data_IF_969492572988
#
_entry.id   IF_969492572988
#
_cell.length_a   1.000
_cell.length_b   1.000
_cell.length_c   1.000
_cell.angle_alpha   90.00
_cell.angle_beta   90.00
_cell.angle_gamma   90.00
#
_symmetry.space_group_name_H-M   'P 1'
#
loop_
_entity.id
_entity.type
_entity.pdbx_description
1 polymer ?
#
# COMPACT_ATOMS: atom_id res chain seq x y z
N UNK A 1 -0.42 7.95 -18.56
CA UNK A 1 0.30 6.51 -19.23
C UNK A 1 -0.58 6.22 -20.33
N UNK A 2 0.21 5.54 -21.55
CA UNK A 2 -0.72 5.24 -22.31
C UNK A 2 -1.57 4.08 -22.90
N UNK A 3 -2.62 4.38 -23.28
CA UNK A 3 -3.70 3.16 -23.50
C UNK A 3 -3.08 1.83 -23.88
N UNK A 4 -1.95 1.67 -24.72
CA UNK A 4 -1.50 0.79 -25.05
C UNK A 4 -1.03 0.09 -24.02
N UNK A 5 -0.69 0.82 -23.02
CA UNK A 5 0.13 0.30 -21.56
C UNK A 5 -1.34 -0.62 -20.72
N UNK A 6 -1.79 0.19 -20.78
CA UNK A 6 -3.42 0.14 -19.96
C UNK A 6 -4.21 -1.09 -20.48
N UNK A 7 -4.09 -1.45 -22.04
CA UNK A 7 -4.46 -2.76 -22.45
C UNK A 7 -3.66 -3.63 -22.42
N UNK A 8 -2.73 -3.54 -22.38
CA UNK A 8 -1.60 -5.17 -21.99
C UNK A 8 -1.66 -5.60 -20.39
N UNK A 9 -1.95 -4.03 -19.73
CA UNK A 9 -2.25 -4.82 -18.03
C UNK A 9 -3.36 -5.23 -17.81
N UNK A 10 -4.60 -4.94 -18.64
CA UNK A 10 -5.82 -5.56 -18.61
C UNK A 10 -5.86 -6.69 -19.07
N UNK A 11 -5.44 -7.02 -20.70
CA UNK A 11 -4.94 -8.18 -20.97
C UNK A 11 -4.32 -9.58 -20.30
N UNK A 12 -3.53 -9.26 -19.45
CA UNK A 12 -2.77 -10.23 -18.94
C UNK A 12 -3.45 -10.17 -17.67
N UNK A 13 -4.25 -9.20 -16.75
CA UNK A 13 -5.03 -9.19 -15.84
C UNK A 13 -5.94 -10.23 -15.95
N UNK A 14 -7.31 -10.10 -16.62
CA UNK A 14 -7.98 -10.83 -17.71
C UNK A 14 -7.88 -12.06 -17.56
N UNK A 15 -6.53 -12.45 -18.38
CA UNK A 15 -5.84 -13.93 -18.91
C UNK A 15 -5.45 -14.66 -17.19
N UNK A 16 -4.85 -13.85 -16.34
CA UNK A 16 -4.98 -14.53 -15.01
C UNK A 16 -6.06 -14.95 -14.28
N UNK A 17 -7.23 -13.76 -14.41
CA UNK A 17 -7.85 -13.96 -13.37
C UNK A 17 -9.54 -15.13 -14.00
N UNK A 18 -8.87 -15.44 -15.47
CA UNK A 18 -9.56 -16.56 -16.40
C UNK A 18 -9.48 -17.35 -16.05
N UNK A 19 -8.08 -17.61 -15.74
CA UNK A 19 -7.37 -19.11 -15.36
C UNK A 19 -8.21 -19.72 -14.26
N UNK A 20 -8.54 -18.71 -13.01
CA UNK A 20 -9.37 -19.04 -11.82
C UNK A 20 -10.38 -18.78 -11.95
N UNK A 21 -10.88 -18.84 -12.77
CA UNK A 21 -12.64 -19.03 -13.07
C UNK A 21 -13.08 -17.85 -12.55
N UNK A 22 -12.23 -16.61 -12.63
CA UNK A 22 -12.81 -15.60 -11.90
C UNK A 22 -13.11 -14.50 -13.71
N UNK A 23 -14.40 -13.76 -13.23
CA UNK A 23 -14.43 -12.60 -14.33
C UNK A 23 -14.33 -10.68 -13.98
N UNK A 24 -12.76 -10.46 -13.57
CA UNK A 24 -12.84 -9.36 -12.81
C UNK A 24 -12.98 -7.79 -13.78
N UNK A 25 -13.82 -7.05 -12.90
CA UNK A 25 -14.15 -5.51 -13.21
C UNK A 25 -12.50 -4.81 -12.85
N UNK A 26 -11.95 -4.28 -13.93
CA UNK A 26 -10.65 -3.42 -14.15
C UNK A 26 -11.32 -2.08 -14.27
N UNK A 27 -11.02 -1.22 -13.38
CA UNK A 27 -10.51 0.02 -13.79
C UNK A 27 -9.45 0.96 -13.77
N UNK A 28 -8.76 2.11 -13.89
CA UNK A 28 -7.60 2.90 -13.86
C UNK A 28 -7.90 4.06 -13.57
N UNK A 29 -7.75 4.29 -12.44
CA UNK A 29 -7.26 5.83 -12.01
C UNK A 29 -5.73 6.20 -12.27
N UNK A 30 -5.85 7.50 -12.55
CA UNK A 30 -4.49 8.33 -11.88
C UNK A 30 -4.15 9.02 -10.95
N UNK A 31 -2.91 8.43 -10.39
CA UNK A 31 -3.22 9.16 -8.91
C UNK A 31 -1.62 9.68 -8.80
N UNK A 32 -0.97 10.81 -7.61
CA UNK A 32 -0.06 11.53 -8.42
C UNK A 32 0.97 10.56 -8.08
N UNK A 33 0.85 9.14 -7.30
CA UNK A 33 2.32 8.29 -7.21
C UNK A 33 2.40 7.61 -8.85
N UNK A 34 1.59 7.56 -9.47
CA UNK A 34 1.28 6.65 -10.88
C UNK A 34 -0.11 6.31 -11.06
N UNK A 35 0.08 5.03 -11.88
CA UNK A 35 -1.29 4.76 -12.41
C UNK A 35 -1.89 3.50 -11.13
N UNK A 36 -3.08 3.67 -10.82
CA UNK A 36 -3.92 2.67 -9.88
C UNK A 36 -4.43 2.00 -10.71
N UNK A 37 -4.55 0.29 -10.56
CA UNK A 37 -5.15 -0.34 -11.52
C UNK A 37 -5.88 -1.27 -10.23
N UNK A 38 -7.36 -1.02 -10.73
CA UNK A 38 -8.63 -1.55 -9.63
C UNK A 38 -9.03 -2.77 -10.28
N UNK A 39 -8.80 -3.91 -8.92
CA UNK A 39 -9.57 -4.76 -9.83
C UNK A 39 -10.50 -5.52 -8.51
N UNK A 40 -11.98 -5.64 -9.12
CA UNK A 40 -13.43 -5.86 -8.44
C UNK A 40 -13.36 -6.96 -8.51
N UNK A 41 -14.00 -7.99 -7.70
CA UNK A 41 -14.26 -9.35 -7.83
C UNK A 41 -15.51 -9.58 -7.00
N UNK A 42 -16.04 -10.55 -6.86
CA UNK A 42 -17.07 -10.77 -5.74
C UNK A 42 -16.36 -11.57 -4.65
N UNK A 43 -15.52 -11.98 -4.97
CA UNK A 43 -14.65 -12.57 -3.44
C UNK A 43 -13.35 -11.87 -3.51
N UNK A 44 -12.70 -10.88 -2.90
CA UNK A 44 -11.26 -10.23 -3.33
C UNK A 44 -10.77 -11.17 -1.99
N UNK A 45 -10.95 -11.89 -1.20
CA UNK A 45 -10.76 -12.28 0.06
C UNK A 45 -9.40 -13.32 -0.48
N UNK A 46 -9.00 -14.06 -0.65
CA UNK A 46 -8.25 -15.27 -1.48
C UNK A 46 -6.84 -14.76 -2.25
N UNK A 47 -7.59 -13.54 -3.12
CA UNK A 47 -6.51 -12.85 -3.63
C UNK A 47 -6.04 -11.92 -2.86
N UNK A 48 -6.18 -11.02 -2.04
CA UNK A 48 -5.50 -10.58 -1.18
C UNK A 48 -4.36 -11.30 -0.23
N UNK A 49 -5.21 -12.39 0.22
CA UNK A 49 -4.43 -13.16 1.14
C UNK A 49 -3.72 -12.07 2.70
N UNK A 50 -3.16 -13.23 3.28
CA UNK A 50 -2.66 -12.52 4.68
C UNK A 50 -1.91 -11.55 4.51
N UNK A 51 -2.34 -10.04 5.24
CA UNK A 51 -1.77 -9.04 5.18
C UNK A 51 -1.65 -8.65 3.48
N UNK A 52 -2.51 -9.01 3.02
CA UNK A 52 -1.86 -8.59 1.32
C UNK A 52 -1.10 -9.18 0.32
N UNK A 53 -0.36 -10.42 1.67
CA UNK A 53 0.79 -10.60 1.06
C UNK A 53 0.02 -11.63 -0.99
N UNK A 54 -0.91 -11.89 -1.08
CA UNK A 54 -1.00 -12.57 -2.53
C UNK A 54 -1.55 -11.26 -3.18
N UNK A 55 -2.20 -10.18 -2.84
CA UNK A 55 -2.01 -9.27 -3.82
C UNK A 55 -0.76 -8.13 -4.14
N UNK A 56 0.15 -8.23 -2.98
CA UNK A 56 1.95 -8.42 -3.72
C UNK A 56 2.19 -9.49 -4.46
N UNK A 57 1.81 -10.53 -4.26
CA UNK A 57 2.16 -11.56 -4.97
C UNK A 57 2.06 -11.32 -6.82
N UNK A 58 0.44 -10.91 -6.74
CA UNK A 58 0.00 -10.36 -7.99
C UNK A 58 0.70 -9.32 -8.75
N UNK A 59 0.78 -8.46 -7.86
CA UNK A 59 1.72 -7.04 -8.58
C UNK A 59 3.54 -7.31 -8.76
N UNK A 60 4.05 -8.11 -8.06
CA UNK A 60 5.15 -8.71 -8.24
C UNK A 60 4.88 -8.91 -9.88
N UNK A 61 4.03 -9.93 -9.87
CA UNK A 61 3.96 -11.11 -11.31
C UNK A 61 3.87 -10.08 -12.14
N UNK A 62 2.73 -9.80 -12.22
CA UNK A 62 1.97 -8.60 -13.45
C UNK A 62 3.22 -7.43 -14.03
N UNK A 63 4.11 -7.25 -12.93
CA UNK A 63 5.32 -6.12 -13.14
C UNK A 63 6.15 -7.12 -14.17
N UNK A 64 6.76 -8.31 -13.38
CA UNK A 64 7.87 -8.93 -14.06
C UNK A 64 7.35 -9.67 -15.07
N UNK A 65 6.28 -9.78 -15.62
CA UNK A 65 5.93 -9.97 -17.13
C UNK A 65 5.79 -8.87 -18.19
N UNK A 66 5.78 -8.06 -17.46
CA UNK A 66 5.37 -6.50 -18.20
C UNK A 66 6.89 -6.08 -18.86
N UNK A 67 7.57 -6.19 -17.79
CA UNK A 67 8.96 -5.57 -18.27
C UNK A 67 9.65 -6.29 -19.25
N UNK A 68 9.29 -7.77 -19.29
CA UNK A 68 10.00 -7.99 -20.26
C UNK A 68 9.20 -7.86 -21.63
N UNK A 69 8.20 -6.93 -21.71
CA UNK A 69 7.48 -6.45 -23.03
C UNK A 69 7.36 -5.00 -23.25
N UNK A 70 8.00 -4.20 -22.04
CA UNK A 70 7.25 -2.67 -22.07
C UNK A 70 8.99 -2.24 -21.78
N UNK A 71 9.63 -1.23 -22.07
CA UNK A 71 10.57 -0.80 -21.60
C UNK A 71 10.29 1.01 -22.19
N UNK A 72 10.50 1.57 -21.27
CA UNK A 72 10.78 1.41 -19.62
C UNK A 72 8.96 1.26 -18.94
N UNK A 73 9.04 0.46 -18.04
CA UNK A 73 7.63 0.12 -17.74
C UNK A 73 7.37 1.43 -16.80
N UNK A 74 6.41 1.59 -16.93
CA UNK A 74 5.88 2.85 -15.90
C UNK A 74 5.11 2.26 -14.79
N UNK A 75 5.63 3.33 -13.61
CA UNK A 75 4.93 2.50 -12.25
C UNK A 75 3.39 2.96 -11.84
N UNK A 76 2.62 1.86 -12.00
CA UNK A 76 1.41 1.57 -11.44
C UNK A 76 1.43 0.19 -10.25
N UNK A 77 0.01 0.73 -9.71
CA UNK A 77 -0.46 0.00 -8.26
C UNK A 77 -1.71 -0.78 -8.86
N UNK A 78 -1.33 -2.06 -8.48
CA UNK A 78 -3.01 -2.99 -8.33
C UNK A 78 -3.28 -2.90 -6.93
N UNK A 79 -4.72 -2.43 -7.09
CA UNK A 79 -5.66 -2.74 -5.94
C UNK A 79 -6.29 -3.59 -5.87
N UNK A 80 -6.96 -4.24 -5.25
CA UNK A 80 -8.05 -5.56 -5.07
C UNK A 80 -8.78 -5.40 -3.93
N UNK A 81 -10.68 -4.69 -4.41
CA UNK A 81 -11.34 -4.87 -3.69
C UNK A 81 -11.32 -3.48 -2.44
N UNK A 82 -10.74 -2.55 -3.04
CA UNK A 82 -10.50 -1.18 -1.94
C UNK A 82 -8.90 -1.59 -0.80
N UNK A 83 -8.84 -2.87 -1.06
CA UNK A 83 -7.74 -2.98 -0.21
C UNK A 83 -6.95 -2.13 0.62
N UNK A 84 -6.22 -1.66 -0.45
CA UNK A 84 -4.71 -0.60 -0.25
C UNK A 84 -5.72 0.47 0.52
N UNK A 85 -6.75 0.95 -0.17
CA UNK A 85 -7.16 2.33 0.49
C UNK A 85 -8.13 2.33 1.80
N UNK A 86 -8.16 1.11 2.09
CA UNK A 86 -8.78 0.94 3.36
C UNK A 86 -7.53 0.88 4.13
N UNK A 87 -6.30 0.12 3.78
CA UNK A 87 -5.64 -0.05 4.43
C UNK A 87 -4.75 1.17 5.03
N UNK A 88 -4.54 2.04 4.31
CA UNK A 88 -4.04 3.36 4.27
C UNK A 88 -4.89 4.36 4.73
N UNK A 89 -5.95 4.31 5.25
CA UNK A 89 -6.85 4.95 6.10
C UNK A 89 -6.83 4.93 7.37
N UNK A 90 -6.61 3.06 7.81
CA UNK A 90 -6.60 2.31 8.81
C UNK A 90 -5.28 2.80 9.54
N UNK A 91 -4.27 2.84 8.99
CA UNK A 91 -2.84 3.22 9.12
C UNK A 91 -2.70 4.80 9.83
N UNK A 92 -3.50 5.40 8.63
CA UNK A 92 -3.17 6.73 8.92
C UNK A 92 -4.07 7.32 10.47
N UNK A 93 -5.21 6.26 10.79
CA UNK A 93 -6.10 6.71 11.95
C UNK A 93 -5.00 5.99 13.11
N UNK A 94 -4.24 5.24 13.04
CA UNK A 94 -3.02 4.63 13.85
C UNK A 94 -2.33 5.97 14.43
N UNK A 95 -1.78 6.46 13.13
CA UNK A 95 -0.89 7.00 13.25
C UNK A 95 -1.16 8.58 14.09
N UNK A 96 -2.64 8.96 13.55
CA UNK A 96 -3.25 10.49 13.96
C UNK A 96 -3.50 10.08 16.03
N UNK A 97 -4.09 9.40 15.65
CA UNK A 97 -4.52 8.48 17.60
C UNK A 97 -3.27 8.43 18.29
N UNK A 98 -1.88 7.82 17.79
CA UNK A 98 -1.11 7.44 18.77
C UNK A 98 -0.03 8.81 18.74
N UNK A 99 -0.38 9.48 18.08
CA UNK A 99 0.63 10.82 17.92
C UNK A 99 -0.14 12.10 19.15
N UNK A 100 -1.76 12.19 18.85
CA UNK A 100 -2.33 12.82 19.99
C UNK A 100 -2.19 12.21 21.37
N UNK A 101 -2.05 10.73 21.79
CA UNK A 101 -1.14 10.39 22.85
C UNK A 101 -0.49 10.65 23.46
N UNK A 102 0.91 10.55 22.35
CA UNK A 102 2.19 11.30 22.32
C UNK A 102 2.24 12.70 23.10
N UNK A 103 1.38 13.27 22.57
CA UNK A 103 1.28 15.06 23.02
C UNK A 103 0.78 15.35 23.94
N UNK A 104 -0.21 14.63 23.91
CA UNK A 104 -0.86 14.42 25.50
C UNK A 104 -0.57 14.11 26.79
N UNK A 105 0.32 13.25 26.47
CA UNK A 105 1.25 12.00 27.86
C UNK A 105 2.54 12.57 27.91
N UNK A 106 3.10 12.86 27.08
CA UNK A 106 5.05 13.54 26.79
C UNK A 106 5.97 11.60 26.64
N UNK A 107 4.55 10.86 26.63
CA UNK A 107 4.99 9.60 26.17
C UNK A 107 5.46 8.74 24.86
N UNK A 108 6.53 8.30 24.78
CA UNK A 108 6.95 7.84 23.59
C UNK A 108 6.14 6.23 23.55
N UNK A 109 5.53 6.46 22.15
CA UNK A 109 4.97 5.14 21.47
C UNK A 109 5.36 4.13 20.88
N UNK A 110 5.69 2.84 20.95
CA UNK A 110 6.26 1.73 19.92
C UNK A 110 4.75 1.35 19.22
N UNK A 111 5.01 1.60 17.81
CA UNK A 111 3.65 0.31 17.27
C UNK A 111 4.27 -1.09 17.27
N UNK A 112 3.27 -2.01 17.30
CA UNK A 112 3.67 -3.43 16.65
C UNK A 112 4.49 -2.86 15.39
N UNK A 113 5.28 -4.33 15.43
CA UNK A 113 6.05 -4.35 13.74
C UNK A 113 4.98 -4.68 12.51
N UNK A 114 5.44 -3.67 11.50
CA UNK A 114 4.86 -3.65 10.18
C UNK A 114 5.54 -3.99 8.82
N UNK A 115 5.26 -3.70 8.15
CA UNK A 115 5.94 -3.93 6.69
C UNK A 115 6.44 -1.88 6.33
N UNK A 116 7.49 -2.53 5.11
CA UNK A 116 8.12 -1.36 4.94
C UNK A 116 6.78 -0.37 4.30
N UNK A 117 5.71 -0.52 3.94
CA UNK A 117 4.64 0.24 3.71
C UNK A 117 4.09 0.74 4.46
N UNK A 118 3.38 0.05 5.07
CA UNK A 118 2.98 0.61 6.41
C UNK A 118 3.72 1.91 7.33
N UNK A 119 5.06 1.24 7.31
CA UNK A 119 5.83 2.69 8.19
C UNK A 119 5.88 3.43 7.69
N UNK A 120 6.16 3.47 5.87
CA UNK A 120 6.10 4.82 5.19
C UNK A 120 5.17 5.81 5.81
N UNK A 121 3.50 4.92 5.26
CA UNK A 121 2.59 5.76 5.34
C UNK A 121 2.50 6.36 6.89
N UNK A 122 2.89 5.57 8.14
CA UNK A 122 2.62 6.57 9.07
C UNK A 122 3.90 7.47 9.10
N UNK A 123 4.71 7.13 8.89
CA UNK A 123 5.66 8.19 8.92
C UNK A 123 5.31 9.76 7.85
N UNK A 124 4.68 9.64 6.89
CA UNK A 124 4.16 10.60 5.74
C UNK A 124 3.33 11.28 6.43
N UNK A 125 2.09 10.12 7.08
CA UNK A 125 1.03 10.90 7.88
C UNK A 125 1.31 12.25 9.25
N UNK A 126 2.58 11.78 9.76
CA UNK A 126 2.90 12.20 10.56
C UNK A 126 3.90 13.42 10.45
N UNK A 127 4.64 13.57 9.51
CA UNK A 127 5.67 14.43 8.72
C UNK A 127 5.38 15.85 9.11
N UNK A 128 3.84 16.38 8.84
CA UNK A 128 4.08 17.59 9.04
C UNK A 128 3.07 17.91 10.45
N UNK A 129 2.99 16.78 10.95
CA UNK A 129 2.43 17.00 11.89
C UNK A 129 2.96 17.65 13.23
N UNK A 130 2.63 18.63 13.86
CA UNK A 130 3.24 19.63 15.57
C UNK A 130 3.45 18.49 16.81
N UNK A 131 4.69 19.06 17.11
CA UNK A 131 5.11 18.25 18.37
C UNK A 131 5.82 16.85 18.28
N UNK A 132 5.47 16.33 17.06
CA UNK A 132 5.81 14.82 16.82
C UNK A 132 6.84 14.58 16.06
N UNK A 133 7.57 13.75 16.24
CA UNK A 133 8.76 12.66 15.39
C UNK A 133 8.71 11.47 15.45
N UNK A 134 9.08 11.00 14.27
CA UNK A 134 9.05 9.37 13.82
C UNK A 134 10.15 8.86 13.39
N UNK A 135 10.35 7.73 13.99
CA UNK A 135 11.38 6.71 13.18
C UNK A 135 11.47 5.48 13.50
N UNK A 136 12.54 4.46 12.44
CA UNK A 136 11.74 3.09 13.07
C UNK A 136 12.96 2.61 13.66
N UNK A 137 12.62 1.49 14.58
CA UNK A 137 13.37 0.58 15.06
C UNK A 137 13.45 -1.16 15.04
N UNK A 138 14.42 -1.70 15.05
CA UNK A 138 14.10 -2.97 14.80
C UNK A 138 14.71 -3.75 13.82
N UNK A 139 14.83 -4.82 13.56
CA UNK A 139 15.07 -5.56 12.00
C UNK A 139 13.98 -6.31 11.38
N UNK A 140 14.62 -6.38 10.35
CA UNK A 140 13.62 -7.59 9.61
C UNK A 140 12.03 -7.70 9.57
N UNK A 141 11.23 -8.86 10.23
CA UNK A 141 9.87 -8.37 10.71
C UNK A 141 9.72 -7.96 12.16
N UNK A 142 10.84 -7.87 13.03
CA UNK A 142 10.14 -6.98 14.18
C UNK A 142 10.54 -5.40 13.49
N UNK A 143 10.78 -4.90 12.77
CA UNK A 143 10.95 -3.52 12.57
C UNK A 143 9.87 -2.97 12.60
N UNK A 144 9.94 -1.59 13.51
CA UNK A 144 8.49 -0.83 13.98
C UNK A 144 8.43 0.19 13.70
N UNK A 145 7.72 1.74 14.32
CA UNK A 145 7.68 2.28 13.96
C UNK A 145 7.52 3.39 16.00
N UNK A 146 8.32 4.12 16.11
CA UNK A 146 8.31 4.52 17.32
C UNK A 146 7.85 5.87 17.03
N UNK A 147 6.70 6.54 17.70
CA UNK A 147 6.55 7.93 17.51
C UNK A 147 6.79 8.52 18.94
N UNK A 148 7.60 9.51 19.13
CA UNK A 148 8.08 10.34 19.91
C UNK A 148 7.47 12.18 19.73
N UNK A 149 7.82 12.62 21.27
CA UNK A 149 7.99 14.21 21.05
C UNK A 149 8.80 14.79 20.45
N UNK A 150 8.61 16.07 19.76
CA UNK A 150 9.76 16.83 18.79
C UNK A 150 9.05 18.43 19.76
N UNK A 151 9.64 18.84 20.73
CA UNK A 151 9.55 20.03 21.05
C UNK A 151 9.93 21.20 20.35
N UNK A 152 10.72 20.23 18.73
CA UNK A 152 11.44 21.82 18.23
C UNK A 152 10.65 21.97 16.62
N UNK A 153 9.22 20.83 16.93
CA UNK A 153 8.71 21.28 15.73
C UNK A 153 7.38 21.78 15.61
#
# INVERSE_FOLDING_TARGET
MSQKIKDEISSLLLFMFKHLDENPEISFFNEPAGLLVEINLDDPAPYIGKQGEGLAAIQHLVKAILSKKIHPLPQFMIDIGDYKRKQISILKNIAISNALKVRRTGKTVELSPMSPFARRIIHLTLKEQPQVTTYSIGEGPQRRIVIDIDPKK
#
